data_IF_834142721501
#
_entry.id   IF_834142721501
#
_cell.length_a   1.000
_cell.length_b   1.000
_cell.length_c   1.000
_cell.angle_alpha   90.00
_cell.angle_beta   90.00
_cell.angle_gamma   90.00
#
_symmetry.space_group_name_H-M   'P 1'
#
loop_
_entity.id
_entity.type
_entity.pdbx_description
1 polymer ?
#
# COMPACT_ATOMS: atom_id res chain seq x y z
N UNK A 1 18.21 2.74 -4.88
CA UNK A 1 16.94 2.45 -5.84
C UNK A 1 16.21 3.40 -6.16
N UNK A 2 16.21 4.35 -7.10
CA UNK A 2 15.37 5.35 -7.90
C UNK A 2 14.49 4.59 -8.33
N UNK A 3 14.44 3.64 -9.19
CA UNK A 3 13.22 2.62 -9.23
C UNK A 3 12.09 2.26 -7.68
N UNK A 4 12.53 2.31 -7.18
CA UNK A 4 11.65 1.06 -6.55
C UNK A 4 10.77 2.59 -5.26
N UNK A 5 11.07 4.38 -5.63
CA UNK A 5 10.05 5.46 -5.19
C UNK A 5 9.23 4.99 -6.09
N UNK A 6 8.88 4.64 -7.81
CA UNK A 6 7.79 5.05 -7.97
C UNK A 6 6.33 4.03 -7.92
N UNK A 7 7.00 2.46 -7.83
CA UNK A 7 6.26 1.77 -7.80
C UNK A 7 5.89 1.14 -6.38
N UNK A 8 4.38 1.02 -6.20
CA UNK A 8 4.01 0.13 -4.95
C UNK A 8 3.11 -1.13 -5.52
N UNK A 9 3.03 -2.21 -5.03
CA UNK A 9 1.99 -2.95 -5.45
C UNK A 9 1.27 -3.44 -4.25
N UNK A 10 -0.16 -3.21 -4.12
CA UNK A 10 -0.75 -3.57 -3.55
C UNK A 10 -1.84 -4.74 -3.26
N UNK A 11 -1.71 -5.82 -3.10
CA UNK A 11 -2.47 -7.37 -2.88
C UNK A 11 -3.39 -7.06 -1.55
N UNK A 12 -4.70 -7.50 -1.76
CA UNK A 12 -5.57 -7.52 -0.23
C UNK A 12 -6.10 -8.81 -0.67
N UNK A 13 -5.72 -9.67 0.55
CA UNK A 13 -6.37 -10.92 0.95
C UNK A 13 -7.98 -10.70 0.90
N UNK A 14 -9.18 -11.50 0.98
CA UNK A 14 -10.34 -11.47 1.02
C UNK A 14 -9.92 -11.97 2.73
N UNK A 15 -11.47 -11.99 3.44
CA UNK A 15 -11.80 -12.14 4.34
C UNK A 15 -11.43 -13.41 4.91
N UNK A 16 -10.03 -12.99 5.94
CA UNK A 16 -9.75 -14.05 6.55
C UNK A 16 -10.28 -14.93 8.27
N UNK A 17 -11.49 -14.17 8.33
CA UNK A 17 -12.39 -14.85 9.41
C UNK A 17 -13.73 -14.63 9.49
N UNK A 18 -14.55 -14.81 10.27
CA UNK A 18 -15.47 -14.20 10.43
C UNK A 18 -15.86 -13.03 10.31
N UNK A 19 -14.99 -12.21 11.23
CA UNK A 19 -14.87 -10.43 11.65
C UNK A 19 -14.86 -10.04 10.57
N UNK A 20 -14.27 -10.04 9.64
CA UNK A 20 -14.63 -9.49 8.17
C UNK A 20 -12.68 -9.13 8.09
N UNK A 21 -11.77 -9.43 8.71
CA UNK A 21 -10.39 -9.31 8.63
C UNK A 21 -10.19 -9.42 7.41
N UNK A 22 -9.00 -8.71 7.07
CA UNK A 22 -8.58 -8.28 5.66
C UNK A 22 -6.54 -8.23 5.89
N UNK A 23 -5.90 -8.43 5.04
CA UNK A 23 -4.69 -8.43 4.62
C UNK A 23 -4.21 -8.26 4.09
N UNK A 24 -3.65 -6.37 3.91
CA UNK A 24 -3.08 -6.05 3.10
C UNK A 24 -1.56 -5.88 2.75
N UNK A 25 -1.12 -6.47 1.60
CA UNK A 25 0.34 -6.50 1.55
C UNK A 25 1.12 -5.37 0.50
N UNK A 26 1.85 -4.68 0.71
CA UNK A 26 2.60 -3.80 0.16
C UNK A 26 4.12 -3.98 -0.75
N UNK A 27 4.11 -4.19 -1.75
CA UNK A 27 5.51 -4.25 -2.05
C UNK A 27 6.55 -3.52 -3.25
N UNK A 28 7.45 -3.05 -3.24
CA UNK A 28 7.73 -2.10 -3.21
C UNK A 28 8.79 -2.87 -4.95
N UNK A 29 8.55 -1.89 -6.07
CA UNK A 29 9.43 -2.36 -6.70
C UNK A 29 10.74 -2.29 -6.91
N UNK A 30 11.85 -3.54 -7.66
CA UNK A 30 12.75 -3.87 -7.52
C UNK A 30 13.32 -4.52 -8.73
N UNK A 31 14.36 -4.48 -8.75
CA UNK A 31 15.20 -4.99 -10.16
C UNK A 31 15.02 -7.01 -10.07
N UNK A 32 14.44 -7.33 -8.81
CA UNK A 32 14.06 -9.09 -8.60
C UNK A 32 12.95 -9.12 -8.18
N UNK A 33 11.96 -7.94 -8.28
CA UNK A 33 10.87 -8.22 -8.66
C UNK A 33 10.32 -7.67 -7.20
N UNK A 34 8.97 -7.52 -7.09
CA UNK A 34 7.92 -6.89 -5.88
C UNK A 34 8.79 -7.92 -4.57
N UNK A 35 9.36 -6.53 -3.89
CA UNK A 35 10.19 -6.73 -2.43
C UNK A 35 9.25 -6.00 -1.12
N UNK A 36 8.51 -7.51 -0.21
CA UNK A 36 7.77 -6.12 0.63
C UNK A 36 7.98 -5.32 1.35
N UNK A 37 7.26 -4.25 1.17
CA UNK A 37 7.50 -2.97 2.55
C UNK A 37 6.66 -3.19 3.61
N UNK A 38 5.15 -4.00 3.72
CA UNK A 38 4.88 -3.93 4.65
C UNK A 38 3.05 -4.76 4.81
N UNK A 39 3.06 -4.95 5.63
CA UNK A 39 1.33 -5.66 5.77
C UNK A 39 0.88 -4.90 6.65
N UNK A 40 -0.57 -4.50 6.42
CA UNK A 40 -1.74 -3.86 7.42
C UNK A 40 -2.47 -4.90 7.30
N UNK A 41 -3.02 -5.02 8.68
CA UNK A 41 -4.40 -5.94 8.82
C UNK A 41 -5.73 -5.00 9.49
N UNK A 42 -6.29 -5.29 8.67
CA UNK A 42 -7.71 -4.19 8.64
C UNK A 42 -9.06 -5.16 8.63
N UNK A 43 -10.07 -4.47 9.56
CA UNK A 43 -11.60 -5.14 9.19
C UNK A 43 -12.21 -4.34 8.05
N UNK A 44 -12.76 -5.17 7.15
CA UNK A 44 -13.23 -4.52 6.02
C UNK A 44 -12.33 -4.26 4.99
N UNK A 45 -13.10 -4.58 3.43
CA UNK A 45 -12.12 -3.72 2.39
C UNK A 45 -13.11 -2.49 1.70
N UNK A 46 -13.49 -1.06 2.43
CA UNK A 46 -14.33 -0.30 2.12
C UNK A 46 -12.80 0.76 1.85
N UNK A 47 -13.45 1.62 0.86
CA UNK A 47 -12.05 3.09 0.44
C UNK A 47 -11.69 3.91 2.04
N UNK A 48 -12.70 4.09 3.11
CA UNK A 48 -12.65 4.40 3.99
C UNK A 48 -11.38 3.83 5.00
N UNK A 49 -12.15 2.42 5.04
CA UNK A 49 -10.81 1.56 6.05
C UNK A 49 -9.07 1.96 5.26
N UNK A 50 -9.05 1.80 3.77
CA UNK A 50 -7.92 1.61 2.89
C UNK A 50 -6.94 3.24 3.42
N UNK A 51 -8.28 4.34 2.70
CA UNK A 51 -7.82 5.59 3.23
C UNK A 51 -6.93 5.86 4.59
N UNK A 52 -7.83 5.37 5.62
CA UNK A 52 -7.37 5.49 7.01
C UNK A 52 -6.12 4.92 7.07
N UNK A 53 -5.66 3.36 6.60
CA UNK A 53 -4.70 2.43 6.58
C UNK A 53 -3.33 2.96 6.01
N UNK A 54 -3.86 3.68 4.82
CA UNK A 54 -2.77 4.09 3.79
C UNK A 54 -2.18 5.23 4.57
N UNK A 55 -2.70 5.96 4.96
CA UNK A 55 -2.95 7.52 5.63
C UNK A 55 -1.35 6.94 7.17
N UNK A 56 -2.11 6.27 7.74
CA UNK A 56 -1.58 5.93 8.79
C UNK A 56 0.06 4.81 8.86
N UNK A 57 0.13 4.31 7.26
CA UNK A 57 1.49 3.79 6.87
C UNK A 57 2.36 4.78 6.40
N UNK A 58 1.90 5.77 5.93
CA UNK A 58 2.53 6.77 5.49
C UNK A 58 3.14 7.93 6.39
N UNK A 59 1.95 7.60 7.75
CA UNK A 59 2.57 8.74 8.92
C UNK A 59 3.57 8.21 9.18
N UNK A 60 3.62 6.38 9.50
CA UNK A 60 4.67 6.01 10.37
C UNK A 60 6.15 5.87 9.01
N UNK A 61 6.18 5.61 7.63
CA UNK A 61 7.06 5.68 7.27
C UNK A 61 7.95 7.12 7.64
N UNK A 62 7.11 8.16 7.49
CA UNK A 62 8.30 9.30 7.86
C UNK A 62 8.04 10.09 6.41
N UNK A 63 9.02 11.32 6.08
CA UNK A 63 8.88 12.34 5.26
C UNK A 63 10.64 11.19 4.22
N UNK A 64 11.57 10.50 4.99
CA UNK A 64 12.44 10.11 4.43
C UNK A 64 11.99 8.99 3.78
N UNK A 65 10.57 8.33 3.58
CA UNK A 65 10.73 7.29 2.91
C UNK A 65 10.62 7.47 1.52
N UNK A 66 10.34 6.51 0.40
CA UNK A 66 10.57 6.71 -0.88
C UNK A 66 11.81 7.80 -1.26
N UNK A 67 12.44 7.36 -0.81
CA UNK A 67 13.84 8.35 -1.58
C UNK A 67 13.58 9.89 -0.88
N UNK A 68 12.75 9.95 0.35
CA UNK A 68 12.73 11.82 0.77
C UNK A 68 11.17 12.45 0.23
N UNK A 69 10.94 11.14 -0.27
CA UNK A 69 9.91 11.46 -0.97
C UNK A 69 8.41 12.24 -0.10
N UNK A 70 8.19 10.59 1.26
CA UNK A 70 7.35 10.15 1.93
C UNK A 70 6.55 9.26 1.08
N UNK A 71 6.04 9.48 0.11
CA UNK A 71 4.91 8.55 -0.75
C UNK A 71 5.27 8.06 -1.70
N UNK A 72 5.00 6.89 -2.78
CA UNK A 72 4.92 6.56 -4.31
C UNK A 72 4.67 7.07 -4.39
N UNK A 73 5.14 7.34 -6.41
CA UNK A 73 4.08 7.89 -7.23
C UNK A 73 3.03 6.98 -8.01
N UNK A 74 3.21 6.07 -7.92
CA UNK A 74 1.80 4.94 -8.12
C UNK A 74 1.55 4.06 -7.28
N UNK A 75 0.54 4.09 -6.73
CA UNK A 75 -0.01 2.68 -6.49
C UNK A 75 -0.79 1.31 -7.58
N UNK A 76 -0.42 0.32 -7.61
CA UNK A 76 -0.89 -0.61 -8.43
C UNK A 76 -1.65 -1.69 -7.70
N UNK A 77 -3.36 -1.63 -7.67
CA UNK A 77 -3.95 -2.65 -7.01
C UNK A 77 -4.25 -3.68 -7.71
N UNK A 78 -4.60 -4.85 -7.47
CA UNK A 78 -5.14 -6.30 -8.22
C UNK A 78 -6.82 -5.83 -8.79
N UNK A 79 -7.28 -4.99 -7.91
CA UNK A 79 -8.50 -4.16 -8.43
C UNK A 79 -8.56 -3.22 -9.38
N UNK A 80 -9.02 -3.12 -10.17
CA UNK A 80 -9.25 -2.16 -11.47
C UNK A 80 -10.10 -1.20 -11.14
N UNK A 81 -9.53 -0.55 -9.89
CA UNK A 81 -10.09 1.17 -9.57
C UNK A 81 -9.00 1.36 -8.76
N UNK A 82 -8.30 2.21 -9.81
CA UNK A 82 -7.55 3.57 -9.48
C UNK A 82 -8.04 4.70 -8.25
N UNK A 83 -7.26 4.35 -6.47
CA UNK A 83 -7.44 5.50 -6.08
C UNK A 83 -6.60 6.52 -6.79
N UNK A 84 -7.02 7.56 -6.82
CA UNK A 84 -5.96 8.71 -7.38
C UNK A 84 -5.49 9.32 -6.60
N UNK A 85 -4.18 9.81 -6.21
CA UNK A 85 -3.40 10.57 -5.92
C UNK A 85 -3.91 11.39 -5.55
N UNK A 86 -4.31 12.34 -4.95
CA UNK A 86 -4.86 13.74 -4.61
C UNK A 86 -3.38 14.67 -4.44
N UNK A 87 -3.11 15.57 -5.70
CA UNK A 87 -2.16 16.87 -5.13
C UNK A 87 -2.53 17.57 -4.34
#
# INVERSE_FOLDING_TARGET
MQFSSEVVFVDSSGSCDQGGSSVTFLFGASKIGGVPLGCIIHNFQTDEVYNLCFKQFRDLIGTDGFYGKGFPVIFMTDDGVQPRGTH
#
